data_IF_758843032556
#
_entry.id   IF_758843032556
#
_cell.length_a   1.000
_cell.length_b   1.000
_cell.length_c   1.000
_cell.angle_alpha   90.00
_cell.angle_beta   90.00
_cell.angle_gamma   90.00
#
_symmetry.space_group_name_H-M   'P 1'
#
loop_
_entity.id
_entity.type
_entity.pdbx_description
1 polymer ?
#
# COMPACT_ATOMS: atom_id res chain seq x y z
N UNK A 1 -4.15 -8.41 -12.29
CA UNK A 1 -2.98 -7.24 -12.35
C UNK A 1 -1.65 -7.40 -11.39
N UNK A 2 -1.97 -8.34 -10.42
CA UNK A 2 -0.86 -8.17 -9.48
C UNK A 2 -0.84 -9.87 -9.42
N UNK A 3 0.90 -10.66 -8.92
CA UNK A 3 0.21 -11.98 -9.05
C UNK A 3 1.89 -12.12 -8.13
N UNK A 4 2.10 -13.27 -7.26
CA UNK A 4 2.74 -13.47 -5.96
C UNK A 4 3.93 -13.24 -6.27
N UNK A 5 4.70 -12.72 -7.95
CA UNK A 5 5.95 -12.26 -7.72
C UNK A 5 5.94 -11.02 -7.53
N UNK A 6 5.27 -10.05 -7.77
CA UNK A 6 4.84 -8.60 -7.12
C UNK A 6 4.78 -8.24 -5.64
N UNK A 7 4.45 -9.18 -4.95
CA UNK A 7 4.12 -8.96 -3.28
C UNK A 7 5.48 -9.45 -2.84
N UNK A 8 6.51 -10.32 -3.64
CA UNK A 8 7.56 -10.60 -3.01
C UNK A 8 9.01 -9.46 -3.48
N UNK A 9 8.32 -8.69 -4.57
CA UNK A 9 9.43 -7.92 -4.98
C UNK A 9 8.85 -6.56 -4.20
N UNK A 10 7.86 -6.03 -3.74
CA UNK A 10 7.53 -5.07 -2.75
C UNK A 10 8.04 -6.01 -1.24
N UNK A 11 7.96 -7.07 -1.00
CA UNK A 11 8.13 -7.19 0.14
C UNK A 11 9.73 -7.19 0.37
N UNK A 12 11.05 -7.64 -0.32
CA UNK A 12 12.19 -7.37 -0.88
C UNK A 12 12.49 -5.82 -0.64
N UNK A 13 11.43 -5.16 -1.10
CA UNK A 13 11.97 -3.80 -1.04
C UNK A 13 12.18 -3.07 0.48
N UNK A 14 10.42 -3.59 1.15
CA UNK A 14 10.32 -2.93 2.49
C UNK A 14 11.02 -3.74 3.64
N UNK A 15 11.95 -4.89 2.87
CA UNK A 15 12.20 -5.41 3.92
C UNK A 15 13.99 -4.42 4.85
N UNK A 16 14.52 -3.95 3.81
CA UNK A 16 15.52 -2.75 3.55
C UNK A 16 14.93 -1.69 4.69
N UNK A 17 13.82 -1.61 4.74
CA UNK A 17 13.01 0.11 5.37
C UNK A 17 13.20 -0.42 7.02
N UNK A 18 13.65 0.85 8.00
CA UNK A 18 13.60 0.58 9.58
C UNK A 18 12.76 1.38 10.05
N UNK A 19 11.67 0.96 10.20
CA UNK A 19 10.48 1.92 10.75
C UNK A 19 8.96 1.32 10.42
N UNK A 20 8.32 2.14 10.82
CA UNK A 20 6.87 2.19 9.95
C UNK A 20 7.14 3.43 8.95
N UNK A 21 5.93 2.78 8.04
CA UNK A 21 5.45 3.54 7.00
C UNK A 21 4.70 5.09 7.35
N UNK A 22 4.90 6.24 7.17
CA UNK A 22 3.95 7.45 7.16
C UNK A 22 3.11 6.98 6.55
N UNK A 23 2.74 6.81 5.55
CA UNK A 23 1.41 6.74 4.62
C UNK A 23 0.97 5.45 4.49
N UNK A 24 -0.09 5.28 4.34
CA UNK A 24 -1.01 3.79 5.00
C UNK A 24 -0.69 2.87 3.86
N UNK A 25 0.21 1.71 3.76
CA UNK A 25 0.08 0.89 2.88
C UNK A 25 -1.38 -0.52 2.92
N UNK A 26 -1.59 -0.85 1.62
CA UNK A 26 -2.84 -2.04 2.01
C UNK A 26 -2.20 -3.07 1.03
N UNK A 27 -2.37 -4.19 1.56
CA UNK A 27 -1.37 -5.47 0.67
C UNK A 27 -2.43 -6.55 0.69
N UNK A 28 -3.07 -6.76 -0.16
CA UNK A 28 -4.26 -7.58 -0.61
C UNK A 28 -3.88 -8.88 -1.72
N UNK A 29 -3.36 -9.76 -1.16
CA UNK A 29 -3.06 -11.06 -1.93
C UNK A 29 -4.21 -11.32 -3.12
N UNK A 30 -4.35 -11.66 -4.05
CA UNK A 30 -5.35 -11.74 -5.30
C UNK A 30 -5.98 -13.37 -5.08
N UNK A 31 -5.42 -14.21 -4.21
CA UNK A 31 -5.69 -15.60 -4.28
C UNK A 31 -5.53 -15.72 -2.36
N UNK A 32 -5.94 -17.17 -1.99
CA UNK A 32 -5.64 -17.99 -0.60
C UNK A 32 -5.02 -18.52 -1.20
N UNK A 33 -4.36 -18.98 -2.34
CA UNK A 33 -2.93 -19.88 -2.41
C UNK A 33 -1.86 -18.70 -2.28
N UNK A 34 -1.74 -17.42 -2.87
CA UNK A 34 -0.89 -16.16 -2.51
C UNK A 34 -0.53 -16.04 -1.23
N UNK A 35 -1.76 -16.03 -0.48
CA UNK A 35 -1.46 -15.15 1.17
C UNK A 35 -0.67 -16.62 1.97
N UNK A 36 -1.44 -18.17 1.59
CA UNK A 36 -0.36 -19.18 2.81
C UNK A 36 0.76 -18.70 2.07
N UNK A 37 1.18 -18.89 0.85
CA UNK A 37 2.73 -19.27 0.45
C UNK A 37 3.53 -17.43 0.57
N UNK A 38 2.86 -16.29 0.85
CA UNK A 38 3.70 -15.24 1.16
C UNK A 38 4.01 -15.62 2.77
N UNK A 39 2.11 -15.74 3.36
CA UNK A 39 2.79 -16.50 5.05
C UNK A 39 3.70 -17.09 5.28
N UNK A 40 3.91 -18.75 4.45
CA UNK A 40 5.04 -19.45 4.77
C UNK A 40 6.46 -19.11 4.35
N UNK A 41 6.51 -17.92 3.43
CA UNK A 41 8.04 -16.97 3.11
C UNK A 41 8.43 -16.07 3.88
N UNK A 42 7.46 -15.47 5.05
CA UNK A 42 7.64 -14.61 6.28
C UNK A 42 7.49 -13.60 5.68
N UNK A 43 6.54 -13.02 4.62
CA UNK A 43 6.73 -11.64 3.84
C UNK A 43 5.27 -11.20 4.80
N UNK A 44 4.74 -11.67 5.54
CA UNK A 44 3.27 -11.20 6.40
C UNK A 44 4.13 -10.75 7.38
N UNK A 45 5.10 -11.13 8.25
CA UNK A 45 6.09 -10.36 9.29
C UNK A 45 6.60 -8.71 8.55
N UNK A 46 7.50 -9.07 6.99
CA UNK A 46 7.98 -7.49 6.90
C UNK A 46 6.83 -6.69 6.40
N UNK A 47 5.00 -7.22 5.98
CA UNK A 47 4.68 -5.88 6.01
C UNK A 47 4.36 -5.57 7.34
N UNK A 48 3.79 -6.23 8.53
CA UNK A 48 3.80 -5.89 9.79
C UNK A 48 4.50 -4.76 10.60
N UNK A 49 5.87 -5.85 10.38
CA UNK A 49 6.82 -4.80 10.71
C UNK A 49 7.31 -2.98 10.23
N UNK A 50 6.70 -2.93 8.73
CA UNK A 50 6.56 -1.84 8.29
C UNK A 50 5.07 -0.96 8.37
N UNK A 51 3.99 -1.60 9.41
CA UNK A 51 2.90 -0.82 9.27
C UNK A 51 1.86 -1.08 8.06
N UNK A 52 2.24 -1.88 7.57
CA UNK A 52 0.73 -1.96 6.21
C UNK A 52 -0.09 -2.68 6.91
N UNK A 53 -1.35 -2.15 6.03
CA UNK A 53 -2.35 -3.10 6.83
C UNK A 53 -2.45 -4.34 5.33
N UNK A 54 -2.84 -5.34 5.70
CA UNK A 54 -3.37 -6.85 5.33
C UNK A 54 -5.08 -6.67 5.38
N UNK A 55 -5.50 -7.15 4.04
CA UNK A 55 -6.65 -7.47 3.55
C UNK A 55 -6.84 -8.63 3.40
N UNK A 56 -8.00 -9.19 3.35
CA UNK A 56 -8.27 -11.00 3.05
C UNK A 56 -8.03 -11.25 1.96
N UNK A 57 -7.69 -11.88 1.00
CA UNK A 57 -7.43 -11.85 -0.45
C UNK A 57 -8.63 -11.90 -1.56
N UNK A 58 -8.74 -10.71 -2.16
CA UNK A 58 -9.86 -10.73 -3.16
C UNK A 58 -9.72 -9.33 -4.14
N UNK A 59 -10.73 -8.88 -4.13
CA UNK A 59 -10.73 -7.34 -4.66
C UNK A 59 -10.66 -6.28 -3.71
N UNK A 60 -10.67 -6.25 -2.78
CA UNK A 60 -10.10 -5.46 -1.67
C UNK A 60 -10.89 -3.53 -1.92
N UNK A 61 -9.62 -2.84 -2.41
CA UNK A 61 -10.22 -1.54 -2.62
C UNK A 61 -10.48 -0.97 -3.97
N UNK A 62 -10.41 -2.34 -4.70
CA UNK A 62 -10.43 -2.39 -6.47
C UNK A 62 -11.85 -1.64 -7.03
N UNK A 63 -13.16 -2.15 -5.87
CA UNK A 63 -14.54 -1.69 -6.11
C UNK A 63 -14.45 -0.51 -5.51
N UNK A 64 -13.95 0.06 -4.59
CA UNK A 64 -14.16 1.13 -3.95
C UNK A 64 -15.76 0.81 -3.24
N UNK A 65 -16.63 -0.23 -2.80
CA UNK A 65 -17.71 -0.57 -2.34
C UNK A 65 -17.83 -0.98 -1.17
N UNK A 66 -16.70 -1.29 -0.25
CA UNK A 66 -16.18 -1.79 1.42
C UNK A 66 -15.20 -1.46 1.80
N UNK A 67 -14.30 -1.25 2.00
CA UNK A 67 -12.91 -0.13 2.34
C UNK A 67 -12.72 0.96 1.52
N UNK A 68 -13.01 2.02 1.88
CA UNK A 68 -12.60 3.46 1.28
C UNK A 68 -11.50 3.77 1.31
N UNK A 69 -10.34 4.98 0.86
CA UNK A 69 -8.98 5.34 1.18
C UNK A 69 -9.61 6.44 1.34
N UNK A 70 -9.26 7.63 2.36
CA UNK A 70 -9.58 8.73 2.69
C UNK A 70 -10.31 9.74 1.61
N UNK A 71 -10.58 10.73 2.26
CA UNK A 71 -11.23 11.91 1.05
C UNK A 71 -10.16 12.71 0.59
N UNK A 72 -10.16 13.11 -0.31
CA UNK A 72 -8.87 13.52 -1.11
C UNK A 72 -7.79 13.20 -0.99
N UNK A 73 -7.49 11.80 -0.70
CA UNK A 73 -6.14 10.75 -1.00
C UNK A 73 -5.38 10.61 -2.09
N UNK A 74 -4.50 10.22 -2.10
CA UNK A 74 -3.62 10.13 -3.47
C UNK A 74 -3.20 8.93 -3.39
N UNK A 75 -3.91 8.25 -4.60
CA UNK A 75 -4.07 6.21 -4.27
C UNK A 75 -3.19 6.32 -5.43
N UNK A 76 -2.33 4.72 -5.65
CA UNK A 76 -1.34 4.88 -6.79
C UNK A 76 -2.33 3.04 -7.03
N UNK A 77 -3.55 3.63 -7.56
CA UNK A 77 -4.31 2.20 -8.75
C UNK A 77 -5.07 2.96 -10.08
N UNK A 78 -6.00 1.87 -10.32
CA UNK A 78 -6.57 2.50 -12.06
C UNK A 78 -7.81 2.99 -12.24
N UNK A 79 -8.67 3.77 -11.10
CA UNK A 79 -9.79 4.48 -11.60
C UNK A 79 -10.16 6.16 -10.70
N UNK A 80 -9.52 7.33 -11.01
CA UNK A 80 -10.37 7.90 -10.42
C UNK A 80 -12.15 8.08 -9.78
N UNK A 81 -11.60 8.94 -8.68
CA UNK A 81 -13.04 8.85 -7.57
C UNK A 81 -13.99 7.43 -7.20
N UNK A 82 -12.81 6.31 -7.53
CA UNK A 82 -13.37 4.92 -7.13
C UNK A 82 -13.46 4.53 -5.83
N UNK A 83 -12.07 5.06 -5.31
CA UNK A 83 -11.58 4.64 -3.99
C UNK A 83 -11.97 6.12 -2.92
N UNK A 84 -12.53 7.26 -2.93
CA UNK A 84 -12.52 7.84 -2.06
C UNK A 84 -12.91 8.89 -3.19
N UNK A 85 -13.85 10.22 -1.43
CA UNK A 85 -14.60 11.07 -2.68
C UNK A 85 -13.31 11.96 -2.61
N UNK A 86 -13.35 12.90 -4.09
CA UNK A 86 -12.28 13.92 -4.30
C UNK A 86 -10.67 12.93 -4.32
N UNK A 87 -10.51 11.60 -4.70
CA UNK A 87 -9.25 10.88 -4.42
C UNK A 87 -8.24 11.44 -5.92
N UNK A 88 -7.14 11.27 -5.83
CA UNK A 88 -6.24 11.35 -6.75
C UNK A 88 -5.85 9.78 -7.20
N UNK A 89 -5.70 9.25 -8.45
CA UNK A 89 -5.32 8.49 -8.79
C UNK A 89 -4.76 7.86 -9.61
N UNK A 90 -3.51 7.33 -9.20
CA UNK A 90 -2.84 7.09 -10.54
C UNK A 90 -1.93 5.83 -10.66
N UNK A 91 -2.09 5.27 -11.89
CA UNK A 91 -1.09 3.52 -12.23
C UNK A 91 0.26 3.82 -11.91
N UNK A 92 0.58 3.04 -11.25
CA UNK A 92 2.13 2.25 -11.35
C UNK A 92 2.07 1.04 -10.83
N UNK A 93 3.65 0.69 -10.86
CA UNK A 93 3.68 -0.67 -10.53
C UNK A 93 4.03 -0.74 -9.14
N UNK A 94 3.78 -2.49 -8.66
CA UNK A 94 3.95 -3.08 -7.27
C UNK A 94 5.05 -2.08 -7.04
N UNK A 95 6.25 -2.29 -7.82
CA UNK A 95 7.38 -1.80 -7.03
C UNK A 95 8.08 -0.25 -6.66
N UNK A 96 7.63 0.48 -7.88
CA UNK A 96 7.18 2.06 -7.66
C UNK A 96 6.43 2.34 -6.45
N UNK A 97 5.11 1.66 -6.24
CA UNK A 97 4.27 2.32 -5.41
C UNK A 97 5.33 1.63 -3.72
N UNK A 98 6.37 0.48 -3.74
CA UNK A 98 6.41 -0.11 -2.62
C UNK A 98 7.54 1.19 -2.20
N UNK A 99 8.26 1.59 -3.26
CA UNK A 99 9.54 2.89 -3.31
C UNK A 99 8.61 4.40 -2.58
N UNK A 100 7.68 4.82 -3.76
CA UNK A 100 6.57 5.55 -2.93
C UNK A 100 6.70 5.96 -1.59
N UNK A 101 6.37 4.78 -0.56
CA UNK A 101 5.65 4.30 0.03
C UNK A 101 7.30 4.38 1.26
N UNK A 102 8.39 4.05 1.16
CA UNK A 102 9.58 4.54 1.70
C UNK A 102 10.15 5.78 1.41
N UNK A 103 10.04 6.20 0.17
CA UNK A 103 10.87 7.61 -0.27
C UNK A 103 10.00 8.64 0.27
N UNK A 104 8.80 9.08 0.20
CA UNK A 104 7.73 9.86 0.95
C UNK A 104 8.24 9.87 2.90
N UNK A 105 8.32 8.71 3.19
CA UNK A 105 8.89 8.72 4.36
C UNK A 105 10.49 9.36 4.20
N UNK A 106 11.00 9.80 3.64
CA UNK A 106 12.33 10.64 3.82
C UNK A 106 12.43 11.42 2.83
N UNK A 107 11.40 12.38 2.49
CA UNK A 107 11.49 13.58 2.59
C UNK A 107 10.64 14.42 3.50
N UNK A 108 11.59 15.09 4.24
CA UNK A 108 11.96 16.30 4.71
C UNK A 108 10.98 16.27 6.48
N UNK A 109 11.31 15.92 7.49
CA UNK A 109 10.95 15.36 8.67
C UNK A 109 11.19 17.52 9.00
N UNK A 110 11.67 18.20 8.46
CA UNK A 110 11.16 19.71 8.79
C UNK A 110 10.09 20.39 8.08
N UNK A 111 9.70 19.98 7.23
CA UNK A 111 8.44 20.73 6.16
C UNK A 111 7.35 19.68 6.51
N UNK A 112 7.22 18.69 6.77
CA UNK A 112 5.79 17.71 6.59
C UNK A 112 4.82 18.28 7.49
N UNK A 113 3.90 18.25 6.31
CA UNK A 113 2.11 18.62 6.77
C UNK A 113 1.89 17.80 8.03
N UNK A 114 0.99 18.35 8.69
CA UNK A 114 0.41 17.67 9.63
C UNK A 114 -0.54 16.34 9.11
N UNK A 115 -0.22 15.60 10.63
CA UNK A 115 -0.57 13.86 10.59
C UNK A 115 -1.62 13.84 10.05
N UNK A 116 -3.10 15.02 9.74
CA UNK A 116 -4.13 14.80 9.37
C UNK A 116 -3.83 15.01 7.81
N UNK A 117 -2.98 15.44 7.24
CA UNK A 117 -2.68 15.35 5.61
C UNK A 117 -1.65 14.80 5.39
N UNK A 118 -1.25 13.46 6.28
CA UNK A 118 0.21 12.10 6.29
C UNK A 118 -1.38 11.58 6.11
N UNK A 119 -1.97 11.16 6.60
CA UNK A 119 -2.82 10.18 6.24
C UNK A 119 -4.24 9.92 4.71
N UNK A 120 -3.24 11.17 3.91
CA UNK A 120 -4.53 11.42 2.83
C UNK A 120 -3.46 10.72 1.45
N UNK A 121 -2.17 10.56 1.75
CA UNK A 121 -1.14 10.15 0.92
C UNK A 121 -1.17 8.47 1.52
N UNK A 122 -2.16 7.93 0.85
CA UNK A 122 -2.99 6.29 1.02
C UNK A 122 -2.24 5.72 -0.16
N UNK A 123 -0.81 5.03 -0.09
CA UNK A 123 -0.18 4.03 -1.11
C UNK A 123 -1.01 2.81 -1.27
N UNK A 124 -1.81 2.51 -1.73
CA UNK A 124 -2.64 1.32 -1.57
C UNK A 124 -1.82 0.87 -2.89
N UNK A 125 -1.22 -0.36 -2.72
CA UNK A 125 -0.29 -1.17 -3.73
C UNK A 125 0.13 -1.95 -2.61
N UNK A 126 -0.52 -3.58 -2.67
CA UNK A 126 -1.34 -4.19 -4.36
C UNK A 126 -2.54 -5.16 -3.48
#
# INVERSE_FOLDING_TARGET
>A
MTNIGHFRAAGKLLDGFKGQLLTRMWIAPPTKMDRDQLTDEGYYGIYGRVGARIETPGCSLCMGNQARVADLATVVRNFPNRLGTGANVFLASAELAAILGVYLHQMDTKNMPPRSMRQRLTLTVM
#
